data_IF_944342480155
#
_entry.id   IF_944342480155
#
_cell.length_a   1.000
_cell.length_b   1.000
_cell.length_c   1.000
_cell.angle_alpha   90.00
_cell.angle_beta   90.00
_cell.angle_gamma   90.00
#
_symmetry.space_group_name_H-M   'P 1'
#
loop_
_entity.id
_entity.type
_entity.pdbx_description
1 polymer ?
#
# COMPACT_ATOMS: atom_id res chain seq x y z
N UNK A 1 -32.66 15.89 -10.40
CA UNK A 1 -32.56 14.18 -11.03
C UNK A 1 -31.56 13.25 -10.14
N UNK A 2 -31.27 13.50 -9.32
CA UNK A 2 -30.41 12.41 -8.54
C UNK A 2 -30.94 11.21 -7.26
N UNK A 3 -32.06 11.25 -7.33
CA UNK A 3 -32.72 9.79 -6.49
C UNK A 3 -32.27 8.35 -7.43
N UNK A 4 -32.24 7.44 -6.20
CA UNK A 4 -32.33 5.90 -7.13
C UNK A 4 -33.69 5.86 -7.19
N UNK A 5 -33.88 5.51 -8.36
CA UNK A 5 -35.45 4.79 -8.32
C UNK A 5 -35.37 3.49 -8.47
N UNK A 6 -36.91 3.06 -8.22
CA UNK A 6 -37.05 1.66 -7.99
C UNK A 6 -37.37 1.03 -9.08
N UNK A 7 -37.75 1.93 -10.08
CA UNK A 7 -37.88 1.24 -11.69
C UNK A 7 -36.96 0.78 -12.36
N UNK A 8 -35.67 1.92 -11.88
CA UNK A 8 -34.37 2.17 -12.53
C UNK A 8 -33.54 0.60 -11.71
N UNK A 9 -33.76 0.33 -10.20
CA UNK A 9 -33.20 -0.80 -9.51
C UNK A 9 -33.86 -1.95 -9.94
N UNK A 10 -34.85 -2.41 -10.51
CA UNK A 10 -35.45 -3.57 -10.59
C UNK A 10 -35.34 -4.06 -12.47
N UNK A 11 -34.95 -2.88 -12.95
CA UNK A 11 -33.76 -2.77 -14.51
C UNK A 11 -32.89 -3.66 -14.37
N UNK A 12 -31.81 -3.26 -13.84
CA UNK A 12 -30.75 -3.53 -13.36
C UNK A 12 -30.49 -4.95 -12.47
N UNK A 13 -31.85 -5.43 -11.79
CA UNK A 13 -31.58 -6.76 -11.18
C UNK A 13 -32.05 -7.67 -12.18
N UNK A 14 -33.43 -7.18 -12.65
CA UNK A 14 -33.64 -7.82 -14.12
C UNK A 14 -32.48 -8.67 -15.07
N UNK A 15 -31.49 -7.77 -15.38
CA UNK A 15 -30.83 -7.91 -16.03
C UNK A 15 -29.83 -8.59 -15.82
N UNK A 16 -29.11 -8.39 -14.52
CA UNK A 16 -28.26 -9.31 -13.36
C UNK A 16 -29.21 -10.51 -13.27
N UNK A 17 -30.33 -10.84 -13.23
CA UNK A 17 -30.59 -12.21 -13.33
C UNK A 17 -30.74 -12.92 -14.94
N UNK A 18 -30.71 -11.91 -15.82
CA UNK A 18 -30.88 -12.83 -16.88
C UNK A 18 -29.05 -13.38 -17.52
N UNK A 19 -27.80 -12.64 -16.96
CA UNK A 19 -26.74 -12.91 -17.14
C UNK A 19 -25.85 -13.84 -16.10
N UNK A 20 -25.89 -15.44 -16.58
CA UNK A 20 -24.89 -16.30 -15.85
C UNK A 20 -23.78 -15.99 -15.56
N UNK A 21 -23.24 -15.07 -15.98
CA UNK A 21 -21.64 -14.50 -15.83
C UNK A 21 -21.99 -14.11 -14.23
N UNK A 22 -22.59 -12.97 -14.43
CA UNK A 22 -22.44 -11.93 -12.92
C UNK A 22 -22.87 -12.86 -11.71
N UNK A 23 -24.19 -13.78 -12.36
CA UNK A 23 -24.50 -14.84 -10.74
C UNK A 23 -23.07 -15.65 -10.43
N UNK A 24 -22.56 -16.09 -11.60
CA UNK A 24 -21.71 -16.80 -11.25
C UNK A 24 -20.44 -16.10 -10.43
N UNK A 25 -20.12 -15.22 -10.43
CA UNK A 25 -18.98 -13.96 -10.15
C UNK A 25 -19.75 -13.62 -8.62
N UNK A 26 -20.88 -13.38 -8.64
CA UNK A 26 -21.29 -13.20 -7.42
C UNK A 26 -21.44 -13.85 -6.00
N UNK A 27 -21.51 -15.21 -6.36
CA UNK A 27 -21.54 -16.64 -5.80
C UNK A 27 -19.73 -16.89 -5.66
N UNK A 28 -19.13 -16.57 -6.59
CA UNK A 28 -17.56 -17.06 -6.51
C UNK A 28 -16.54 -15.26 -5.47
N UNK A 29 -17.17 -13.98 -5.55
CA UNK A 29 -16.70 -13.01 -4.95
C UNK A 29 -17.60 -13.29 -3.52
N UNK A 30 -18.71 -13.65 -3.29
CA UNK A 30 -19.69 -13.41 -1.89
C UNK A 30 -18.75 -14.65 -1.12
N UNK A 31 -18.39 -15.73 -1.60
CA UNK A 31 -18.06 -16.97 -0.84
C UNK A 31 -16.42 -16.90 -0.66
N UNK A 32 -15.84 -16.53 -1.72
CA UNK A 32 -14.16 -16.55 -1.43
C UNK A 32 -13.80 -14.72 -1.79
N UNK A 33 -14.23 -13.94 -1.49
CA UNK A 33 -13.66 -12.62 -1.42
C UNK A 33 -13.18 -12.38 -2.89
N UNK A 34 -13.24 -10.97 -3.16
CA UNK A 34 -12.69 -10.30 -4.21
C UNK A 34 -11.44 -10.51 -5.04
N UNK A 35 -10.47 -10.49 -4.34
CA UNK A 35 -8.78 -10.92 -5.11
C UNK A 35 -8.76 -12.62 -5.46
N UNK A 36 -9.40 -13.29 -4.09
CA UNK A 36 -9.18 -14.56 -4.65
C UNK A 36 -9.77 -14.71 -5.92
N UNK A 37 -11.19 -14.47 -6.15
CA UNK A 37 -12.20 -14.74 -7.64
C UNK A 37 -10.94 -14.39 -8.54
N UNK A 38 -10.51 -13.34 -8.30
CA UNK A 38 -10.04 -12.58 -9.47
C UNK A 38 -8.23 -12.99 -10.15
N UNK A 39 -8.39 -13.92 -9.48
CA UNK A 39 -6.56 -14.65 -9.46
C UNK A 39 -6.80 -15.64 -10.88
N UNK A 40 -6.09 -15.27 -11.67
CA UNK A 40 -5.47 -16.16 -12.97
C UNK A 40 -4.97 -17.38 -12.69
N UNK A 41 -5.04 -18.52 -13.60
CA UNK A 41 -3.52 -19.07 -13.64
C UNK A 41 -2.56 -18.40 -14.48
N UNK A 42 -3.06 -17.89 -15.34
CA UNK A 42 -2.36 -17.35 -16.44
C UNK A 42 -1.46 -16.36 -15.88
N UNK A 43 -1.55 -15.61 -15.21
CA UNK A 43 -1.08 -14.12 -14.26
C UNK A 43 -0.11 -15.14 -13.17
N UNK A 44 -0.02 -15.82 -12.61
CA UNK A 44 0.82 -16.99 -12.39
C UNK A 44 2.18 -17.26 -13.17
N UNK A 45 1.63 -18.22 -14.36
CA UNK A 45 2.38 -18.05 -15.22
C UNK A 45 3.23 -17.16 -15.70
N UNK A 46 2.61 -15.90 -15.77
CA UNK A 46 3.28 -14.91 -16.54
C UNK A 46 4.54 -14.09 -15.81
N UNK A 47 4.18 -14.70 -14.34
CA UNK A 47 4.94 -13.86 -13.34
C UNK A 47 6.18 -15.04 -13.00
N UNK A 48 6.99 -15.12 -13.78
CA UNK A 48 8.25 -15.73 -13.55
C UNK A 48 9.17 -14.89 -12.69
N UNK A 49 9.96 -15.82 -11.83
CA UNK A 49 11.02 -14.89 -10.85
C UNK A 49 12.32 -15.10 -11.46
N UNK A 50 12.58 -15.10 -12.90
CA UNK A 50 14.09 -15.38 -13.51
C UNK A 50 13.97 -14.03 -13.83
N UNK A 51 15.33 -13.36 -13.53
CA UNK A 51 15.56 -12.57 -14.00
C UNK A 51 17.05 -12.50 -14.65
N UNK A 52 17.57 -11.66 -15.69
CA UNK A 52 18.73 -12.05 -16.06
C UNK A 52 19.98 -11.12 -15.50
N UNK A 53 19.62 -10.21 -14.67
CA UNK A 53 20.65 -9.59 -13.60
C UNK A 53 20.36 -9.48 -12.22
N UNK A 54 20.82 -10.64 -11.74
CA UNK A 54 20.41 -10.51 -10.21
C UNK A 54 21.27 -9.59 -9.51
N UNK A 55 20.78 -8.92 -8.65
CA UNK A 55 21.98 -7.65 -7.57
C UNK A 55 22.11 -8.03 -6.40
N UNK A 56 21.27 -8.86 -5.89
CA UNK A 56 21.53 -9.03 -4.21
C UNK A 56 20.87 -10.26 -3.76
N UNK A 57 21.31 -11.20 -3.13
CA UNK A 57 20.64 -12.24 -2.11
C UNK A 57 20.22 -11.92 -1.01
N UNK A 58 20.80 -10.77 -0.75
CA UNK A 58 20.86 -10.58 0.98
C UNK A 58 19.20 -10.52 1.68
N UNK A 59 19.21 -10.78 2.77
CA UNK A 59 18.13 -11.23 3.29
C UNK A 59 16.85 -9.79 4.07
N UNK A 60 15.75 -10.72 3.19
CA UNK A 60 14.89 -9.71 3.58
C UNK A 60 14.49 -9.12 4.90
N UNK A 61 14.39 -7.75 5.09
CA UNK A 61 13.94 -6.08 6.16
C UNK A 61 12.59 -6.58 6.20
N UNK A 62 12.19 -6.38 7.76
CA UNK A 62 10.17 -6.39 7.92
C UNK A 62 10.24 -5.24 8.55
N UNK A 63 8.98 -4.47 8.36
CA UNK A 63 8.56 -3.50 8.97
C UNK A 63 7.80 -3.09 9.68
N UNK A 64 6.96 -4.77 9.51
CA UNK A 64 5.80 -5.10 10.19
C UNK A 64 4.36 -3.98 10.52
N UNK A 65 3.66 -4.05 11.54
CA UNK A 65 2.66 -3.02 11.33
C UNK A 65 2.84 -1.87 11.06
N UNK A 66 3.83 -0.78 10.14
CA UNK A 66 4.04 0.50 10.74
C UNK A 66 4.31 0.89 9.15
N UNK A 67 3.75 2.17 8.81
CA UNK A 67 3.82 2.75 7.82
C UNK A 67 5.79 3.47 7.55
N UNK A 68 6.75 2.12 7.34
CA UNK A 68 7.77 2.83 7.60
C UNK A 68 8.40 2.76 6.03
N UNK A 69 7.50 2.16 4.99
CA UNK A 69 8.22 1.58 3.74
C UNK A 69 8.99 2.16 2.58
N UNK A 70 9.04 3.38 3.18
CA UNK A 70 9.83 4.78 2.94
C UNK A 70 11.50 4.41 3.38
N UNK A 71 11.81 4.37 4.91
CA UNK A 71 12.48 4.23 5.72
C UNK A 71 13.23 2.91 5.45
N UNK A 72 12.75 1.70 5.41
CA UNK A 72 13.26 0.22 4.77
C UNK A 72 14.05 0.07 3.02
N UNK A 73 13.16 0.67 2.38
CA UNK A 73 13.52 0.98 0.99
C UNK A 73 14.63 1.90 0.71
N UNK A 74 14.79 3.26 1.36
CA UNK A 74 16.12 3.57 1.24
C UNK A 74 17.38 3.13 2.08
N UNK A 75 16.73 2.44 3.29
CA UNK A 75 18.22 1.91 4.00
C UNK A 75 18.38 0.69 3.35
N UNK A 76 17.55 0.06 2.46
CA UNK A 76 18.28 -1.03 1.57
C UNK A 76 19.26 -0.72 0.60
N UNK A 77 18.65 0.53 0.14
CA UNK A 77 19.64 0.57 -1.10
C UNK A 77 21.00 1.38 -0.30
N UNK A 78 21.26 1.62 0.88
CA UNK A 78 22.64 1.49 1.33
C UNK A 78 23.26 0.35 1.88
N UNK A 79 22.33 -0.28 2.31
CA UNK A 79 23.12 -1.78 3.27
C UNK A 79 23.74 -2.49 1.83
N UNK A 80 22.79 -2.48 0.71
CA UNK A 80 23.52 -3.44 -0.07
C UNK A 80 24.94 -3.06 -0.68
N UNK A 81 24.82 -1.47 -0.50
CA UNK A 81 26.24 -1.33 -0.73
C UNK A 81 27.85 -1.62 0.04
N UNK A 82 26.67 -1.18 1.16
CA UNK A 82 27.78 -1.39 2.73
C UNK A 82 27.87 -3.11 2.95
N UNK A 83 27.19 -4.32 2.50
CA UNK A 83 27.32 -5.27 2.54
C UNK A 83 28.82 -5.93 1.43
N UNK A 84 28.43 -5.13 0.52
CA UNK A 84 29.57 -5.46 -1.08
C UNK A 84 30.38 -5.05 -0.47
N UNK A 85 30.81 -3.96 0.28
CA UNK A 85 32.61 -2.71 0.45
C UNK A 85 32.96 -3.97 1.48
N UNK A 86 31.95 -4.07 2.61
CA UNK A 86 32.88 -4.63 3.93
C UNK A 86 32.74 -5.98 4.32
N UNK A 87 32.34 -6.74 3.16
CA UNK A 87 31.83 -8.81 3.32
C UNK A 87 31.05 -8.92 4.29
N UNK A 88 29.90 -7.60 4.93
CA UNK A 88 28.83 -8.31 5.66
C UNK A 88 27.92 -9.36 5.29
N UNK A 89 27.64 -10.56 5.90
CA UNK A 89 26.67 -11.62 5.98
C UNK A 89 25.08 -10.59 5.93
N UNK A 90 24.98 -10.60 7.33
CA UNK A 90 23.41 -10.08 7.61
C UNK A 90 23.80 -8.69 8.72
N UNK A 91 23.12 -8.02 7.85
CA UNK A 91 23.73 -6.41 8.02
C UNK A 91 22.68 -5.43 7.81
N UNK A 92 21.91 -5.08 8.96
CA UNK A 92 20.97 -3.99 9.16
C UNK A 92 21.47 -2.63 9.66
N UNK A 93 21.12 -1.42 8.56
CA UNK A 93 21.16 -0.07 9.17
C UNK A 93 19.54 0.11 10.20
N UNK A 94 19.64 0.70 11.19
CA UNK A 94 18.59 1.07 12.42
C UNK A 94 17.82 1.72 11.56
N UNK A 95 16.57 0.96 10.65
CA UNK A 95 15.49 1.89 10.43
C UNK A 95 14.92 2.61 11.91
N UNK A 96 14.63 2.04 13.08
CA UNK A 96 14.12 2.90 14.48
C UNK A 96 14.85 3.86 14.41
N UNK A 97 16.23 3.98 14.64
CA UNK A 97 16.64 5.04 14.85
C UNK A 97 16.66 6.44 13.72
N UNK A 98 16.26 6.34 12.38
CA UNK A 98 15.17 7.06 11.62
C UNK A 98 14.20 7.19 11.77
N UNK A 99 13.15 6.58 12.28
CA UNK A 99 12.17 6.52 12.65
C UNK A 99 11.89 7.10 13.91
N UNK A 100 12.72 7.28 14.67
CA UNK A 100 12.28 7.99 16.17
C UNK A 100 12.94 9.92 15.87
N UNK A 101 13.60 9.78 15.03
CA UNK A 101 13.77 11.68 14.65
C UNK A 101 12.79 11.89 13.65
N UNK A 102 12.65 11.29 12.72
CA UNK A 102 11.28 11.43 12.04
C UNK A 102 10.09 12.01 13.05
N UNK A 103 9.74 10.90 13.75
CA UNK A 103 8.76 11.51 14.35
C UNK A 103 8.64 12.22 15.27
N UNK A 104 9.98 12.89 16.16
CA UNK A 104 10.06 14.13 16.71
C UNK A 104 10.49 15.24 15.97
N UNK A 105 10.86 15.58 14.70
CA UNK A 105 10.93 16.33 13.90
C UNK A 105 9.61 17.06 13.29
N UNK A 106 8.60 15.80 13.07
CA UNK A 106 7.68 15.80 12.68
C UNK A 106 6.66 16.66 13.22
N UNK A 107 6.99 16.11 14.79
CA UNK A 107 5.99 16.90 15.85
C UNK A 107 6.43 18.30 16.12
N UNK A 108 7.62 18.24 16.11
CA UNK A 108 8.07 19.80 16.05
C UNK A 108 7.38 20.89 14.71
N UNK A 109 7.61 19.91 14.10
CA UNK A 109 7.60 20.60 12.73
C UNK A 109 5.67 20.91 12.56
N UNK A 110 5.15 20.44 13.13
CA UNK A 110 3.58 20.54 13.39
C UNK A 110 2.60 21.48 14.41
N UNK A 111 3.53 21.63 15.00
CA UNK A 111 4.00 23.41 16.27
C UNK A 111 3.79 24.18 15.64
N UNK A 112 5.40 24.41 14.31
CA UNK A 112 5.67 25.68 13.47
C UNK A 112 4.51 25.82 12.15
N UNK A 113 3.80 24.60 11.91
CA UNK A 113 2.60 24.68 10.85
C UNK A 113 1.24 25.37 11.51
N UNK A 114 1.14 25.24 13.15
CA UNK A 114 -0.20 25.70 14.21
C UNK A 114 0.26 26.99 13.75
N UNK A 115 1.52 27.57 14.10
CA UNK A 115 1.88 29.18 14.64
C UNK A 115 1.97 29.51 13.39
N UNK A 116 2.36 29.34 11.83
CA UNK A 116 2.29 29.58 10.90
C UNK A 116 0.80 29.60 10.18
N UNK A 117 -0.15 29.16 11.17
CA UNK A 117 -1.50 29.10 10.37
C UNK A 117 -2.72 29.58 11.50
N UNK A 118 -2.15 30.20 12.64
CA UNK A 118 -2.94 30.83 13.38
C UNK A 118 -4.03 31.72 13.53
N UNK A 119 -3.53 32.25 12.30
CA UNK A 119 -4.98 33.38 11.72
C UNK A 119 -5.83 32.78 10.99
N UNK A 120 -5.58 31.79 10.33
CA UNK A 120 -6.76 30.79 9.86
C UNK A 120 -7.68 30.38 10.75
N UNK A 121 -9.18 29.88 9.98
CA UNK A 121 -10.48 29.68 10.88
C UNK A 121 -9.81 28.13 11.01
N UNK A 122 -10.43 27.74 12.25
CA UNK A 122 -9.93 26.19 12.63
C UNK A 122 -10.40 24.90 11.86
N UNK A 123 -11.50 25.77 11.31
CA UNK A 123 -12.33 24.87 9.85
C UNK A 123 -11.81 24.71 8.94
N UNK A 124 -10.81 25.47 8.34
CA UNK A 124 -10.32 25.68 6.74
C UNK A 124 -9.62 24.58 6.59
N UNK A 125 -9.95 24.38 5.38
CA UNK A 125 -9.07 22.63 4.95
C UNK A 125 -7.34 22.79 5.11
N UNK A 126 -7.17 24.03 5.45
CA UNK A 126 -5.32 23.62 5.69
C UNK A 126 -5.01 22.76 7.64
N UNK A 127 -6.05 23.88 8.29
CA UNK A 127 -5.60 23.41 9.78
C UNK A 127 -6.91 22.41 9.94
N UNK A 128 -7.51 21.62 9.50
CA UNK A 128 -8.45 20.60 9.54
C UNK A 128 -8.04 19.67 9.42
#
# INVERSE_FOLDING_TARGET
MSTLDFDFAERLYADYLANPSLQATENAVSHNGLLKSLETRQSAIDNDYVFSIDLTTDAVSNQKASGRCWMFAALNTFRHKLISDFKLENFELSQAHTFFWDKYEKSNWFMEQIIATADLEIGSRKVK
#
